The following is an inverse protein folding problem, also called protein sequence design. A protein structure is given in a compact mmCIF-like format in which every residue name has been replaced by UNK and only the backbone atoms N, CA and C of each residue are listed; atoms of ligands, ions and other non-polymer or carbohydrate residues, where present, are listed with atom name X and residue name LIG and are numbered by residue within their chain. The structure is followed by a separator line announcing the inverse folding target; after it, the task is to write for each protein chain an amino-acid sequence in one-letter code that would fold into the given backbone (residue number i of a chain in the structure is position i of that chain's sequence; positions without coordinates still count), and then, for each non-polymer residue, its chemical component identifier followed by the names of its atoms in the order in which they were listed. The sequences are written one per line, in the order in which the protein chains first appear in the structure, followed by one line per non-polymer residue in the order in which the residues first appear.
data_IF_543536759374
#
_entry.id   IF_543536759374
#
_cell.length_a   1.000
_cell.length_b   1.000
_cell.length_c   1.000
_cell.angle_alpha   90.00
_cell.angle_beta   90.00
_cell.angle_gamma   90.00
#
_symmetry.space_group_name_H-M   'P 1'
#
loop_
_entity.id
_entity.type
_entity.pdbx_description
1 polymer ?
#
# COMPACT_ATOMS: atom_id res chain seq x y z
N UNK A 1 -6.15 -22.09 5.23
CA UNK A 1 -6.56 -21.52 3.66
C UNK A 1 -6.86 -19.78 3.97
N UNK A 2 -6.39 -19.20 2.82
CA UNK A 2 -6.83 -17.45 3.77
C UNK A 2 -8.13 -17.22 3.17
N UNK A 3 -8.68 -16.56 3.92
CA UNK A 3 -10.24 -16.25 3.87
C UNK A 3 -10.65 -14.66 3.82
N UNK A 4 -9.55 -13.71 4.47
CA UNK A 4 -9.54 -12.46 4.58
C UNK A 4 -8.73 -12.21 4.03
N UNK A 5 -8.21 -11.06 3.39
CA UNK A 5 -7.49 -10.55 2.37
C UNK A 5 -7.48 -9.35 2.56
N UNK A 6 -5.99 -8.44 2.92
CA UNK A 6 -5.88 -6.74 2.69
C UNK A 6 -4.75 -6.39 1.54
N UNK A 7 -5.39 -5.82 1.06
CA UNK A 7 -4.45 -5.27 -0.27
C UNK A 7 -4.30 -3.95 -0.08
N UNK A 8 -2.64 -3.86 0.29
CA UNK A 8 -2.01 -2.25 -0.19
C UNK A 8 -1.79 -1.79 -1.54
N UNK A 9 -2.72 -0.76 -2.20
CA UNK A 9 -2.87 -0.06 -3.93
C UNK A 9 -1.73 0.87 -4.02
N UNK A 10 -0.51 0.45 -4.87
CA UNK A 10 -0.07 1.88 -5.30
C UNK A 10 0.14 2.31 -6.48
N UNK A 11 0.32 3.42 -7.06
CA UNK A 11 -0.09 3.46 -8.58
C UNK A 11 1.86 3.70 -9.36
N UNK A 12 2.67 4.00 -9.02
CA UNK A 12 3.82 3.90 -9.58
C UNK A 12 4.18 2.84 -10.30
N UNK A 13 4.33 1.46 -9.63
CA UNK A 13 4.66 0.00 -10.13
C UNK A 13 3.29 -0.49 -11.27
N UNK A 14 1.99 -0.01 -11.57
CA UNK A 14 1.09 -0.31 -12.32
C UNK A 14 1.78 -0.52 -13.93
N UNK A 15 1.42 -1.71 -15.00
CA UNK A 15 1.02 -1.63 -15.79
C UNK A 15 0.96 -0.60 -16.47
N UNK A 16 2.01 -0.20 -17.58
CA UNK A 16 1.49 1.16 -18.75
C UNK A 16 1.53 2.19 -17.94
N UNK A 17 1.83 2.77 -16.69
CA UNK A 17 2.13 3.57 -15.72
C UNK A 17 3.89 4.28 -16.18
N UNK A 18 4.20 5.20 -16.69
CA UNK A 18 5.97 5.72 -17.08
C UNK A 18 5.93 7.04 -16.36
N UNK A 19 4.79 8.28 -15.98
CA UNK A 19 4.72 9.17 -15.53
C UNK A 19 4.15 9.94 -14.37
N UNK A 20 4.67 10.37 -13.47
CA UNK A 20 4.55 10.91 -12.37
C UNK A 20 3.88 12.13 -12.23
N UNK A 21 2.15 12.36 -11.75
CA UNK A 21 1.14 12.94 -12.60
C UNK A 21 1.81 14.57 -11.45
N UNK A 22 2.76 14.51 -10.72
CA UNK A 22 3.43 16.05 -9.83
C UNK A 22 4.35 16.82 -10.71
N UNK A 23 4.83 16.27 -11.70
CA UNK A 23 5.95 17.30 -12.95
C UNK A 23 5.34 18.50 -12.79
N UNK A 24 4.22 18.68 -13.35
CA UNK A 24 3.88 19.66 -14.10
C UNK A 24 3.25 20.72 -12.92
N UNK A 25 3.46 21.63 -12.94
CA UNK A 25 2.59 22.57 -12.04
C UNK A 25 1.46 23.30 -12.46
N UNK A 26 1.82 23.55 -13.40
CA UNK A 26 0.37 23.79 -14.94
C UNK A 26 -0.20 22.42 -14.81
N UNK A 27 -1.16 22.24 -14.16
CA UNK A 27 -2.27 20.93 -15.17
C UNK A 27 -3.15 21.15 -16.28
N UNK A 28 -1.88 20.76 -17.36
CA UNK A 28 -2.31 20.84 -19.08
C UNK A 28 -3.59 19.58 -18.52
N UNK A 29 -4.44 19.72 -19.72
CA UNK A 29 -5.20 18.47 -20.18
C UNK A 29 -4.73 17.10 -20.52
N UNK A 30 -4.01 17.52 -20.90
CA UNK A 30 -2.50 15.82 -20.78
C UNK A 30 -2.42 15.51 -19.55
N UNK A 31 -2.20 16.06 -18.59
CA UNK A 31 -2.26 15.34 -17.38
C UNK A 31 -3.27 15.28 -16.77
N UNK A 32 -4.20 15.61 -16.78
CA UNK A 32 -5.84 15.54 -16.30
C UNK A 32 -5.80 13.69 -16.76
N UNK A 33 -5.69 13.67 -18.58
CA UNK A 33 -5.83 12.42 -18.90
C UNK A 33 -4.76 11.73 -18.45
N UNK A 34 -3.72 11.33 -18.64
CA UNK A 34 -2.62 10.83 -17.83
C UNK A 34 -3.72 10.52 -16.14
N UNK A 35 -3.57 11.09 -15.39
CA UNK A 35 -4.09 10.90 -14.19
C UNK A 35 -5.23 10.21 -14.21
N UNK A 36 -6.54 10.11 -14.95
CA UNK A 36 -7.67 9.94 -15.00
C UNK A 36 -7.08 8.05 -15.69
N UNK A 37 -6.34 8.17 -16.69
CA UNK A 37 -5.77 6.77 -16.54
C UNK A 37 -4.94 5.76 -16.18
N UNK A 38 -4.22 6.61 -15.36
CA UNK A 38 -3.31 5.81 -14.44
C UNK A 38 -4.27 5.30 -13.22
N UNK A 39 -5.42 6.02 -12.47
CA UNK A 39 -6.18 5.22 -11.95
C UNK A 39 -7.36 4.71 -12.39
N UNK A 40 -7.68 4.41 -13.60
CA UNK A 40 -8.38 3.19 -14.64
C UNK A 40 -7.11 1.73 -13.99
N UNK A 41 -6.06 2.38 -14.84
CA UNK A 41 -5.42 1.31 -14.27
C UNK A 41 -4.93 0.61 -13.28
N UNK A 42 -4.99 1.12 -12.38
CA UNK A 42 -4.84 0.62 -10.60
C UNK A 42 -6.00 -0.08 -10.61
N UNK A 43 -6.74 0.43 -10.65
CA UNK A 43 -8.30 -0.04 -10.10
C UNK A 43 -8.45 -1.49 -10.56
N UNK A 44 -8.18 -1.44 -12.13
CA UNK A 44 -8.21 -2.70 -12.97
C UNK A 44 -7.34 -3.91 -12.53
N UNK A 45 -5.97 -2.97 -12.00
CA UNK A 45 -5.46 -4.18 -11.53
C UNK A 45 -5.37 -4.92 -10.27
N UNK A 46 -6.33 -3.80 -9.44
CA UNK A 46 -6.92 -4.25 -7.92
C UNK A 46 -7.99 -5.69 -8.00
N UNK A 47 -8.87 -5.06 -9.07
CA UNK A 47 -9.96 -5.92 -9.20
C UNK A 47 -9.62 -7.23 -9.62
N UNK A 48 -8.36 -7.34 -10.50
CA UNK A 48 -7.78 -8.13 -10.77
C UNK A 48 -7.25 -9.22 -10.03
N UNK A 49 -6.11 -8.62 -8.88
CA UNK A 49 -6.16 -9.30 -7.56
C UNK A 49 -7.61 -9.92 -6.83
N UNK A 50 -8.34 -9.10 -6.53
CA UNK A 50 -9.74 -9.22 -5.93
C UNK A 50 -10.34 -10.54 -6.89
N UNK A 51 -10.18 -10.49 -8.05
CA UNK A 51 -10.49 -11.92 -8.19
C UNK A 51 -9.69 -13.24 -8.58
N UNK A 52 -8.80 -12.73 -8.09
CA UNK A 52 -7.20 -14.02 -8.01
C UNK A 52 -7.64 -14.42 -6.65
N UNK A 53 -8.20 -13.46 -5.70
CA UNK A 53 -8.51 -13.55 -4.26
C UNK A 53 -9.66 -14.70 -4.60
N UNK A 54 -10.50 -14.20 -4.30
CA UNK A 54 -12.12 -15.09 -4.50
C UNK A 54 -11.87 -16.22 -5.19
N UNK A 55 -11.64 -16.19 -5.95
CA UNK A 55 -11.03 -17.72 -7.08
C UNK A 55 -10.62 -18.65 -6.14
N UNK A 56 -9.54 -18.18 -5.00
CA UNK A 56 -8.69 -18.82 -4.04
C UNK A 56 -9.80 -19.01 -3.24
N UNK A 57 -10.78 -18.78 -2.89
CA UNK A 57 -11.51 -18.81 -1.66
C UNK A 57 -12.02 -17.87 -0.65
N UNK A 58 -11.37 -16.84 -1.04
CA UNK A 58 -11.31 -15.70 0.01
C UNK A 58 -12.88 -15.10 -0.03
N UNK A 59 -13.33 -14.92 1.11
CA UNK A 59 -14.68 -14.81 2.00
C UNK A 59 -14.91 -13.20 1.83
N UNK A 60 -13.60 -12.58 2.39
CA UNK A 60 -13.57 -10.72 2.25
C UNK A 60 -12.04 -10.72 2.01
N UNK A 61 -12.14 -9.58 0.99
CA UNK A 61 -11.20 -8.68 -0.08
C UNK A 61 -11.45 -7.07 0.99
N UNK A 62 -10.35 -6.44 1.01
CA UNK A 62 -10.24 -4.96 1.69
C UNK A 62 -9.02 -4.35 1.10
N UNK A 63 -9.45 -3.46 0.30
CA UNK A 63 -8.70 -2.87 -0.71
C UNK A 63 -7.99 -1.18 0.24
N UNK A 64 -6.24 -1.42 0.67
CA UNK A 64 -6.32 0.66 0.80
C UNK A 64 -5.59 0.96 -0.34
N UNK A 65 -6.18 2.05 -0.67
CA UNK A 65 -5.27 3.14 -1.31
C UNK A 65 -4.55 4.21 -0.75
N UNK A 66 -3.43 3.54 -0.94
CA UNK A 66 -2.34 3.73 0.18
C UNK A 66 -1.90 5.48 -0.90
N UNK A 67 -1.93 5.48 -2.09
CA UNK A 67 -1.16 6.05 -2.74
C UNK A 67 -1.48 7.53 -2.29
N UNK A 68 -0.45 8.63 -1.85
CA UNK A 68 -1.03 10.00 -1.98
C UNK A 68 -1.65 10.56 -0.93
N UNK A 69 -3.17 10.97 -1.65
CA UNK A 69 -4.56 11.28 -0.65
C UNK A 69 -5.48 10.29 -0.30
N UNK A 70 -5.42 8.68 -1.17
CA UNK A 70 -6.23 7.82 -1.17
C UNK A 70 -7.42 8.06 -1.87
N UNK A 71 -7.07 8.89 -3.05
CA UNK A 71 -8.30 9.04 -4.24
C UNK A 71 -8.17 8.32 -5.06
N UNK A 72 -7.16 7.10 -5.64
CA UNK A 72 -6.36 7.30 -7.11
C UNK A 72 -7.49 5.82 -7.15
N UNK A 73 -7.88 5.09 -6.49
CA UNK A 73 -8.50 4.06 -7.19
C UNK A 73 -10.29 4.38 -7.68
N UNK A 74 -11.06 3.63 -8.38
CA UNK A 74 -12.09 4.67 -8.97
C UNK A 74 -13.83 3.90 -8.03
N UNK A 75 -14.29 3.91 -7.25
CA UNK A 75 -14.65 3.40 -6.34
C UNK A 75 -15.83 2.67 -7.49
N UNK A 76 -16.57 3.25 -8.63
CA UNK A 76 -17.34 3.20 -9.51
C UNK A 76 -17.08 1.97 -10.44
N UNK A 77 -15.31 1.45 -10.47
CA UNK A 77 -15.11 0.49 -11.63
C UNK A 77 -14.94 -0.82 -10.82
N UNK A 78 -14.90 -0.48 -9.46
CA UNK A 78 -14.74 -1.56 -8.52
C UNK A 78 -15.23 -2.82 -8.63
N UNK A 79 -14.88 -4.15 -8.97
CA UNK A 79 -15.30 -5.25 -8.30
C UNK A 79 -16.42 -5.06 -7.16
N UNK A 80 -17.72 -4.98 -7.30
CA UNK A 80 -18.78 -5.03 -6.13
C UNK A 80 -18.68 -6.00 -4.99
N UNK A 81 -17.31 -6.95 -4.76
CA UNK A 81 -17.55 -7.52 -3.04
C UNK A 81 -16.12 -7.16 -2.75
N UNK A 82 -15.85 -5.93 -3.34
CA UNK A 82 -14.70 -4.84 -2.93
C UNK A 82 -15.12 -4.04 -1.77
N UNK A 83 -14.47 -4.43 -0.59
CA UNK A 83 -14.46 -2.82 0.52
C UNK A 83 -12.92 -2.21 0.24
N UNK A 84 -13.38 -0.44 0.10
CA UNK A 84 -12.03 0.32 0.23
C UNK A 84 -11.89 1.19 1.44
N UNK A 85 -10.86 1.47 1.69
CA UNK A 85 -10.18 1.78 2.28
C UNK A 85 -9.72 2.82 2.10
N UNK A 86 -10.20 4.68 1.83
CA UNK A 86 -9.66 5.90 0.73
C UNK A 86 -9.51 6.88 1.51
N UNK A 87 -9.05 7.77 0.97
CA UNK A 87 -9.43 9.14 1.53
C UNK A 87 -7.90 9.67 2.53
N UNK A 88 -7.98 10.79 3.29
CA UNK A 88 -7.35 11.14 3.93
C UNK A 88 -7.44 10.77 5.98
N UNK A 89 -6.28 9.99 6.32
CA UNK A 89 -6.70 9.97 8.11
C UNK A 89 -5.78 10.13 8.31
N UNK A 90 -5.43 10.18 10.03
CA UNK A 90 -4.54 10.54 10.71
C UNK A 90 -4.32 9.28 10.65
N UNK A 91 -3.11 9.07 9.76
CA UNK A 91 -2.58 7.06 10.19
C UNK A 91 -2.17 7.18 11.52
N UNK A 92 -1.73 7.91 12.52
CA UNK A 92 -1.46 7.31 13.26
C UNK A 92 -2.44 7.07 14.40
N UNK A 93 -3.79 7.61 14.45
CA UNK A 93 -4.71 7.58 15.20
C UNK A 93 -5.51 6.21 15.05
N UNK A 94 -5.03 5.12 13.86
CA UNK A 94 -5.56 3.91 13.38
C UNK A 94 -4.50 3.00 14.14
N UNK A 95 -5.56 2.72 15.65
CA UNK A 95 -5.02 1.17 16.53
C UNK A 95 -3.58 0.75 15.94
N UNK A 96 -2.61 1.49 15.92
CA UNK A 96 -1.03 0.95 16.11
C UNK A 96 -0.27 0.89 14.92
N UNK A 97 -1.72 0.54 13.67
CA UNK A 97 -1.21 0.21 11.90
C UNK A 97 -1.00 1.88 11.18
N UNK A 98 -0.22 2.32 10.34
CA UNK A 98 -0.38 2.39 9.28
C UNK A 98 -1.42 2.24 7.97
N UNK A 99 -1.81 1.17 8.33
CA UNK A 99 -2.80 0.71 7.71
C UNK A 99 -4.04 0.30 8.17
N UNK A 100 -4.97 1.05 8.01
CA UNK A 100 -6.11 0.83 8.92
C UNK A 100 -7.37 -0.72 8.68
N UNK A 101 -7.58 -0.98 10.24
CA UNK A 101 -8.13 -2.37 10.40
C UNK A 101 -7.50 -3.41 9.89
N UNK A 102 -5.71 -3.24 9.54
CA UNK A 102 -4.90 -4.48 9.32
C UNK A 102 -5.42 -5.32 10.18
N UNK A 103 -5.23 -5.30 11.64
CA UNK A 103 -4.99 -5.96 12.94
C UNK A 103 -6.35 -6.65 13.16
N UNK A 104 -7.50 -5.92 12.38
CA UNK A 104 -8.74 -6.62 12.82
C UNK A 104 -9.03 -8.34 11.94
N UNK A 105 -8.31 -9.09 11.79
CA UNK A 105 -8.01 -10.50 11.73
C UNK A 105 -8.16 -10.53 10.08
N UNK A 106 -7.09 -10.22 9.05
CA UNK A 106 -6.36 -10.47 7.87
C UNK A 106 -5.65 -11.90 7.86
N UNK A 107 -5.96 -12.76 6.86
CA UNK A 107 -4.93 -14.30 6.65
C UNK A 107 -3.65 -13.84 5.97
N UNK A 108 -4.15 -12.82 5.32
CA UNK A 108 -2.55 -12.15 3.82
C UNK A 108 -2.94 -11.04 3.74
N UNK A 109 -1.68 -10.44 3.40
CA UNK A 109 -1.42 -9.01 2.53
C UNK A 109 -1.23 -9.33 1.05
N UNK A 110 -1.42 -8.45 0.35
CA UNK A 110 -1.33 -8.43 -1.21
C UNK A 110 -0.75 -6.93 -1.63
N UNK A 111 0.25 -6.78 -2.25
CA UNK A 111 1.16 -5.70 -2.48
C UNK A 111 0.45 -5.52 -4.29
N UNK A 112 -0.09 -4.15 -4.40
CA UNK A 112 -0.56 -3.72 -5.57
C UNK A 112 0.21 -2.43 -6.53
N UNK A 113 0.73 -2.59 -7.34
CA UNK A 113 1.43 -1.60 -7.51
C UNK A 113 2.34 -0.82 -7.24
N UNK A 114 3.45 -0.97 -6.65
CA UNK A 114 4.21 -0.92 -5.71
C UNK A 114 5.27 -0.94 -6.98
N UNK A 115 6.26 0.68 -5.69
CA UNK A 115 7.12 1.46 -6.15
C UNK A 115 8.86 0.75 -5.49
N UNK A 116 9.58 1.38 -6.04
CA UNK A 116 11.04 1.29 -5.27
C UNK A 116 11.30 2.18 -4.77
N UNK A 117 12.00 1.99 -3.38
CA UNK A 117 12.29 3.02 -2.37
C UNK A 117 13.49 3.97 -3.22
N UNK A 118 13.64 5.06 -2.24
CA UNK A 118 14.27 6.60 -2.77
C UNK A 118 15.76 5.85 -2.71
N UNK A 119 16.50 6.15 -4.25
CA UNK A 119 17.86 6.33 -4.20
C UNK A 119 18.40 4.93 -5.36
N UNK A 120 17.50 4.08 -5.91
CA UNK A 120 16.96 3.01 -6.47
C UNK A 120 17.13 3.57 -7.76
N UNK A 121 18.33 3.11 -8.01
CA UNK A 121 18.70 3.98 -10.12
C UNK A 121 17.92 3.44 -10.62
N UNK A 122 17.41 2.19 -10.85
CA UNK A 122 16.53 1.21 -12.37
C UNK A 122 14.99 1.49 -11.31
N UNK A 123 14.21 2.40 -10.21
CA UNK A 123 13.09 2.41 -9.61
C UNK A 123 11.84 3.40 -11.21
N UNK A 124 10.85 3.05 -10.85
CA UNK A 124 9.63 3.70 -11.46
C UNK A 124 9.64 5.19 -10.29
N UNK A 125 10.17 6.25 -11.01
CA UNK A 125 9.88 7.26 -9.30
C UNK A 125 10.18 6.73 -8.10
N UNK A 126 11.46 6.45 -8.25
CA UNK A 126 11.99 6.16 -6.84
C UNK A 126 11.27 6.91 -5.89
N UNK A 127 11.13 6.93 -4.61
CA UNK A 127 10.92 7.89 -3.65
C UNK A 127 10.50 6.82 -2.24
N UNK A 128 10.18 7.49 -1.10
CA UNK A 128 10.12 7.25 0.12
C UNK A 128 11.12 6.00 0.48
N UNK A 129 11.71 6.47 1.60
CA UNK A 129 12.91 5.73 2.08
C UNK A 129 12.96 5.70 3.92
N UNK A 130 12.84 4.00 4.22
CA UNK A 130 12.38 4.24 5.67
C UNK A 130 13.74 3.60 6.12
N UNK A 131 14.75 4.02 7.10
CA UNK A 131 15.47 3.63 7.81
C UNK A 131 15.16 2.77 9.27
N UNK A 132 15.64 1.45 9.22
CA UNK A 132 14.96 0.87 10.57
C UNK A 132 16.52 0.45 11.51
N UNK A 133 16.72 0.76 12.49
CA UNK A 133 17.79 0.69 13.54
C UNK A 133 17.21 -0.39 14.60
N UNK A 134 17.51 -1.39 14.79
CA UNK A 134 17.16 -3.01 15.84
C UNK A 134 17.87 -2.58 17.11
N UNK A 135 17.83 -2.61 17.80
CA UNK A 135 18.93 -2.84 19.07
C UNK A 135 19.32 -3.76 19.35
N UNK A 136 19.27 -5.05 18.63
CA UNK A 136 20.42 -5.86 18.00
C UNK A 136 21.26 -5.69 17.14
N UNK A 137 21.60 -4.29 16.46
CA UNK A 137 22.61 -3.59 15.38
C UNK A 137 21.83 -4.21 14.15
N UNK A 138 20.97 -4.95 14.17
CA UNK A 138 20.27 -5.01 12.66
C UNK A 138 20.13 -3.42 11.71
N UNK A 139 20.17 -3.72 10.88
CA UNK A 139 19.69 -2.30 10.14
C UNK A 139 18.46 -2.53 8.62
N UNK A 140 17.88 -2.20 8.50
CA UNK A 140 16.64 -2.49 6.90
C UNK A 140 17.11 -0.77 6.40
N UNK A 141 16.80 -0.66 5.20
CA UNK A 141 16.09 -0.25 4.33
C UNK A 141 15.14 -0.30 3.37
N UNK A 142 14.00 0.07 4.09
CA UNK A 142 12.59 -0.39 3.54
C UNK A 142 12.12 0.43 2.42
N UNK A 143 11.15 0.02 1.19
CA UNK A 143 10.40 0.68 0.54
C UNK A 143 8.90 0.56 1.31
N UNK A 144 8.30 1.21 0.36
CA UNK A 144 6.79 1.24 0.86
C UNK A 144 5.79 -0.01 1.30
N UNK A 145 6.40 -0.72 -0.19
CA UNK A 145 5.64 -2.32 -0.35
C UNK A 145 6.64 -3.20 1.04
N UNK A 146 7.72 -3.06 1.66
CA UNK A 146 8.24 -3.60 2.14
C UNK A 146 7.95 -3.00 4.00
N UNK A 147 8.17 -1.94 4.20
CA UNK A 147 7.28 -1.44 5.39
C UNK A 147 5.76 -1.89 5.43
N UNK A 148 4.90 -2.28 4.32
CA UNK A 148 3.70 -2.42 4.26
C UNK A 148 3.68 -4.24 5.12
N UNK A 149 4.74 -4.88 4.45
CA UNK A 149 5.20 -5.95 4.82
C UNK A 149 5.80 -6.32 6.29
N UNK A 150 6.09 -5.24 6.93
CA UNK A 150 7.02 -5.28 8.22
C UNK A 150 5.62 -4.96 9.36
N UNK A 151 4.73 -3.94 8.64
CA UNK A 151 3.39 -3.42 9.73
C UNK A 151 2.36 -4.67 9.73
N UNK A 152 2.43 -5.61 8.79
CA UNK A 152 1.66 -7.19 8.75
C UNK A 152 2.41 -7.57 9.06
N UNK A 153 3.55 -7.96 9.49
CA UNK A 153 4.48 -9.09 10.13
C UNK A 153 4.23 -8.89 12.11
N UNK A 154 3.91 -7.20 12.28
CA UNK A 154 3.64 -7.48 13.48
C UNK A 154 2.49 -7.37 13.88
N UNK A 155 1.45 -8.01 13.41
CA UNK A 155 0.16 -8.36 13.08
C UNK A 155 -0.02 -9.69 12.72
N UNK A 156 1.19 -10.10 12.34
CA UNK A 156 1.70 -11.93 11.97
C UNK A 156 0.99 -12.49 10.95
N UNK A 157 0.85 -11.40 10.34
CA UNK A 157 0.45 -11.74 8.82
C UNK A 157 1.06 -11.53 7.42
N UNK A 158 1.30 -12.69 6.76
CA UNK A 158 2.11 -12.75 5.69
C UNK A 158 1.56 -11.75 4.39
N UNK A 159 2.89 -11.42 4.11
CA UNK A 159 2.51 -11.18 2.85
C UNK A 159 2.65 -12.16 1.48
N UNK A 160 1.79 -12.18 0.92
CA UNK A 160 1.49 -13.75 -0.26
C UNK A 160 1.47 -13.11 -1.89
N UNK A 161 1.43 -11.90 -2.03
CA UNK A 161 1.65 -11.89 -3.58
C UNK A 161 2.14 -10.10 -3.41
N UNK A 162 2.82 -9.58 -4.39
CA UNK A 162 3.72 -8.46 -5.01
C UNK A 162 3.27 -8.02 -6.30
N UNK A 163 2.63 -7.21 -7.03
CA UNK A 163 3.00 -6.41 -8.27
C UNK A 163 3.28 -5.02 -8.47
N UNK A 164 4.47 -5.09 -8.95
CA UNK A 164 5.05 -3.83 -9.04
C UNK A 164 6.39 -3.51 -9.81
N UNK A 165 6.84 -2.57 -9.87
CA UNK A 165 8.49 -2.39 -10.45
C UNK A 165 8.91 -3.55 -10.50
N UNK A 166 10.24 -3.89 -11.48
CA UNK A 166 11.28 -5.06 -11.26
C UNK A 166 12.09 -4.84 -9.55
N UNK A 167 12.36 -3.58 -9.71
CA UNK A 167 13.43 -3.25 -8.62
C UNK A 167 12.21 -3.47 -7.06
N UNK A 168 11.35 -2.82 -7.33
CA UNK A 168 10.14 -3.10 -5.54
C UNK A 168 10.04 -4.68 -5.42
N UNK A 169 9.68 -5.60 -6.37
CA UNK A 169 9.79 -6.81 -6.51
C UNK A 169 10.93 -7.71 -5.70
N UNK A 170 12.42 -7.30 -6.65
CA UNK A 170 13.28 -7.72 -6.33
C UNK A 170 13.76 -7.24 -4.50
N UNK A 171 13.37 -5.87 -4.24
CA UNK A 171 13.79 -5.81 -2.61
C UNK A 171 12.59 -6.70 -1.74
N UNK A 172 11.21 -7.01 -2.24
CA UNK A 172 10.48 -7.56 -1.39
C UNK A 172 10.67 -9.15 -1.51
N UNK A 173 11.16 -9.86 -2.42
CA UNK A 173 11.50 -10.91 -2.05
C UNK A 173 12.72 -11.49 -1.68
N UNK A 174 13.72 -10.39 -1.40
CA UNK A 174 15.06 -10.40 -0.79
C UNK A 174 14.61 -10.73 0.82
N UNK A 175 13.83 -10.07 1.07
CA UNK A 175 12.94 -9.97 2.31
C UNK A 175 12.04 -11.54 2.87
N UNK A 176 11.34 -11.77 1.79
CA UNK A 176 10.53 -12.78 1.88
C UNK A 176 10.48 -13.87 0.47
N UNK A 177 11.56 -14.31 0.78
CA UNK A 177 11.71 -15.37 -0.52
C UNK A 177 10.37 -16.23 -1.14
N UNK A 178 9.52 -16.65 -0.53
CA UNK A 178 8.43 -18.29 -1.05
C UNK A 178 7.65 -17.12 -1.30
N UNK A 179 7.28 -15.55 -1.25
CA UNK A 179 6.09 -15.30 -1.63
C UNK A 179 6.04 -14.92 -3.38
N UNK A 180 4.79 -14.73 -3.84
CA UNK A 180 4.91 -14.94 -5.50
C UNK A 180 4.73 -13.39 -6.11
N UNK A 181 4.89 -13.41 -7.11
CA UNK A 181 5.21 -11.97 -7.69
C UNK A 181 5.53 -11.82 -8.88
N UNK A 182 4.77 -10.73 -9.29
CA UNK A 182 4.89 -10.03 -10.96
C UNK A 182 5.55 -8.96 -11.21
N UNK A 183 6.72 -8.70 -12.10
CA UNK A 183 7.13 -7.38 -12.25
C UNK A 183 6.15 -6.71 -13.58
N UNK A 184 5.60 -5.84 -13.41
CA UNK A 184 5.01 -5.37 -14.35
C UNK A 184 5.88 -4.43 -15.27
N UNK A 185 7.10 -3.97 -15.10
CA UNK A 185 8.08 -3.33 -15.73
C UNK A 185 9.53 -3.44 -15.57
N UNK A 186 10.18 -2.80 -16.22
CA UNK A 186 11.74 -2.39 -15.93
C UNK A 186 12.18 -1.79 -16.23
N UNK A 187 12.46 -0.46 -15.45
CA UNK A 187 12.97 0.74 -15.74
C UNK A 187 14.13 1.27 -16.23
N UNK A 188 14.54 2.16 -16.41
CA UNK A 188 15.84 2.31 -17.24
C UNK A 188 16.74 3.48 -16.48
N UNK A 189 15.42 4.00 -16.54
CA UNK A 189 15.71 5.14 -15.60
C UNK A 189 14.41 5.44 -15.06
N UNK A 190 14.12 6.62 -13.74
CA UNK A 190 13.04 7.22 -13.25
C UNK A 190 11.91 7.13 -13.91
N UNK A 191 12.09 7.92 -15.51
CA UNK A 191 10.95 8.32 -15.96
C UNK A 191 10.74 7.43 -17.08
N UNK A 192 11.82 6.53 -17.84
CA UNK A 192 11.94 5.73 -19.17
C UNK A 192 11.84 3.94 -18.58
N UNK A 193 10.41 3.04 -18.82
CA UNK A 193 10.27 1.98 -18.82
C UNK A 193 9.88 0.92 -19.78
N UNK A 194 10.53 0.28 -19.66
CA UNK A 194 9.91 -1.23 -20.53
C UNK A 194 8.41 -2.41 -19.72
N UNK A 195 7.39 -2.03 -20.28
CA UNK A 195 6.30 -2.75 -19.20
C UNK A 195 5.12 -3.33 -20.29
N UNK A 196 5.07 -4.78 -19.69
CA UNK A 196 3.85 -5.36 -20.37
C UNK A 196 2.77 -4.59 -20.38
N UNK A 197 1.73 -5.28 -21.26
CA UNK A 197 0.28 -4.26 -21.11
C UNK A 197 -0.13 -4.78 -20.27
N UNK A 198 -1.09 -3.83 -20.08
CA UNK A 198 -2.11 -4.14 -18.70
C UNK A 198 -3.17 -4.93 -18.65
N UNK A 199 -3.08 -5.24 -19.86
CA UNK A 199 -4.58 -6.52 -20.43
C UNK A 199 -3.61 -7.83 -20.00
N UNK A 200 -1.97 -8.15 -20.26
CA UNK A 200 -1.66 -9.09 -19.75
C UNK A 200 -1.07 -9.17 -18.04
N UNK A 201 -0.69 -7.95 -18.06
CA UNK A 201 -0.60 -7.83 -16.03
C UNK A 201 -1.83 -7.74 -15.21
N UNK A 202 -3.03 -7.95 -15.93
CA UNK A 202 -4.28 -8.31 -15.12
C UNK A 202 -4.36 -9.91 -14.84
N UNK A 203 -4.51 -10.38 -15.93
CA UNK A 203 -3.97 -11.86 -16.27
C UNK A 203 -3.40 -12.83 -15.54
N UNK A 204 -2.17 -11.76 -15.19
CA UNK A 204 -0.78 -12.12 -14.34
C UNK A 204 -0.99 -12.19 -13.18
N UNK A 205 -1.61 -11.20 -12.59
CA UNK A 205 -2.21 -10.83 -11.10
C UNK A 205 -2.94 -11.27 -10.92
N UNK A 206 -4.10 -11.79 -11.49
CA UNK A 206 -5.44 -13.17 -11.13
C UNK A 206 -5.04 -14.29 -10.62
N UNK A 207 -4.46 -15.01 -11.85
CA UNK A 207 -3.76 -16.23 -11.60
C UNK A 207 -2.46 -16.35 -10.83
N UNK A 208 -1.46 -15.14 -10.66
CA UNK A 208 -0.73 -15.35 -9.53
C UNK A 208 -1.08 -15.19 -8.43
N UNK A 209 -2.44 -14.27 -7.96
CA UNK A 209 -2.59 -14.48 -6.54
C UNK A 209 -3.68 -15.37 -6.51
N UNK A 210 -4.27 -16.21 -7.10
CA UNK A 210 -5.05 -17.59 -6.91
C UNK A 210 -4.37 -18.28 -6.53
N UNK A 211 -3.02 -18.06 -7.10
CA UNK A 211 -1.46 -19.52 -6.62
C UNK A 211 -1.36 -19.29 -5.42
N UNK A 212 -0.89 -17.85 -5.14
CA UNK A 212 -0.31 -16.83 -4.20
C UNK A 212 -1.43 -18.10 -2.58
N UNK A 213 -2.34 -17.32 -2.91
CA UNK A 213 -3.74 -18.19 -1.65
C UNK A 213 -3.91 -19.54 -1.84
N UNK A 214 -3.58 -20.09 -2.80
CA UNK A 214 -3.80 -21.69 -2.48
C UNK A 214 -2.10 -22.31 -2.29
N UNK A 215 -1.16 -21.78 -1.82
CA UNK A 215 0.06 -22.34 -1.37
C UNK A 215 -0.44 -22.58 0.26
N UNK A 216 0.70 -22.95 0.98
CA UNK A 216 1.17 -23.18 2.06
C UNK A 216 1.30 -22.00 2.65
N UNK A 217 0.84 -21.64 3.93
CA UNK A 217 0.68 -20.28 4.84
C UNK A 217 2.72 -19.75 4.58
N UNK A 218 2.68 -18.86 3.98
CA UNK A 218 4.54 -18.09 4.43
C UNK A 218 4.29 -17.87 5.44
N UNK A 219 5.63 -17.24 6.18
CA UNK A 219 5.40 -16.62 7.37
C UNK A 219 5.75 -15.11 7.54
N UNK A 220 5.25 -14.53 8.43
CA UNK A 220 5.14 -13.10 8.02
C UNK A 220 6.73 -12.49 8.33
N UNK A 221 7.44 -11.08 7.23
CA UNK A 221 8.50 -10.95 7.41
C UNK A 221 8.29 -9.57 8.55
N UNK A 222 8.76 -9.94 9.84
CA UNK A 222 9.16 -9.31 11.10
C UNK A 222 10.06 -8.75 11.48
N UNK A 223 10.16 -7.62 11.63
CA UNK A 223 11.54 -7.01 12.42
C UNK A 223 11.11 -7.36 13.94
N UNK A 224 12.52 -7.62 14.34
CA UNK A 224 12.13 -7.74 15.75
C UNK A 224 12.79 -6.51 16.57
N UNK A 225 11.80 -5.64 17.26
CA UNK A 225 12.33 -4.91 18.05
C UNK A 225 12.92 -5.44 19.86
N UNK A 226 13.19 -4.70 20.52
CA UNK A 226 13.16 -2.61 20.03
C UNK A 226 13.65 -2.24 19.21
N UNK A 227 13.61 -1.30 18.22
CA UNK A 227 13.80 -0.49 17.24
C UNK A 227 13.90 0.92 16.38
N UNK A 228 14.35 1.94 16.04
CA UNK A 228 14.22 3.04 15.94
C UNK A 228 14.21 3.03 14.43
N UNK A 229 12.80 3.96 13.63
CA UNK A 229 12.60 4.75 13.04
C UNK A 229 13.44 5.77 12.02
N UNK A 230 13.31 6.21 10.57
CA UNK A 230 13.34 7.18 10.46
C UNK A 230 13.21 7.13 9.41
N UNK A 231 12.38 8.11 8.29
CA UNK A 231 11.66 8.32 7.45
C UNK A 231 12.40 9.44 6.02
N UNK A 232 12.65 9.09 5.23
CA UNK A 232 13.10 10.17 4.02
C UNK A 232 12.26 10.09 3.09
N UNK A 233 11.99 10.93 1.87
CA UNK A 233 11.49 10.77 0.98
C UNK A 233 12.24 10.85 -0.21
N UNK A 234 12.25 11.78 -1.08
CA UNK A 234 13.22 11.92 -2.74
C UNK A 234 14.75 11.18 -2.35
N UNK A 235 15.43 11.95 -0.87
CA UNK A 235 16.92 11.83 -0.60
C UNK A 235 17.03 10.94 0.36
N UNK A 236 17.70 9.55 0.52
CA UNK A 236 17.77 8.70 1.74
C UNK A 236 19.01 9.09 2.17
N UNK A 237 19.23 10.42 2.37
CA UNK A 237 20.46 10.48 3.61
C UNK A 237 19.76 11.76 4.17
N UNK A 238 18.25 12.29 3.65
CA UNK A 238 18.12 13.27 4.51
C UNK A 238 16.72 12.77 5.15
N UNK A 239 16.90 11.86 6.72
CA UNK A 239 15.68 10.85 7.06
C UNK A 239 15.32 12.48 8.33
N UNK A 240 14.31 11.90 9.28
CA UNK A 240 13.38 12.51 9.83
C UNK A 240 12.70 10.92 10.66
N UNK A 241 12.73 11.73 12.19
CA UNK A 241 13.42 12.84 12.99
C UNK A 241 15.44 12.45 13.16
N UNK A 242 15.52 13.70 13.48
CA UNK A 242 17.10 13.36 13.69
C UNK A 242 17.16 12.36 14.87
N UNK A 243 16.26 12.60 16.13
CA UNK A 243 16.39 11.91 17.41
C UNK A 243 15.04 10.74 17.36
N UNK A 244 14.88 9.78 16.66
CA UNK A 244 14.10 8.59 16.87
C UNK A 244 14.31 8.00 18.21
N UNK A 245 12.50 7.72 18.24
CA UNK A 245 11.91 6.85 19.75
C UNK A 245 12.66 5.58 19.57
N UNK A 246 12.75 5.34 20.86
CA UNK A 246 12.79 3.81 20.66
C UNK A 246 11.89 3.15 21.08
N UNK A 247 11.22 2.18 20.36
CA UNK A 247 9.52 1.87 20.50
C UNK A 247 9.57 0.22 20.75
N UNK A 248 9.05 -0.46 21.40
CA UNK A 248 8.83 -2.38 20.98
C UNK A 248 9.07 -2.81 19.90
N UNK A 249 8.22 -2.44 18.81
CA UNK A 249 7.93 -2.88 17.70
C UNK A 249 8.02 -2.15 16.39
N UNK A 250 8.11 -2.29 15.53
CA UNK A 250 8.03 -1.90 13.97
C UNK A 250 7.18 -0.56 13.82
N UNK A 251 6.09 -1.32 13.63
CA UNK A 251 4.67 -0.16 14.32
C UNK A 251 4.32 0.63 15.10
N UNK A 252 5.16 0.48 16.14
CA UNK A 252 4.98 1.52 17.38
C UNK A 252 6.38 2.90 16.50
N UNK A 253 7.21 2.28 15.96
CA UNK A 253 8.74 3.34 16.10
C UNK A 253 7.94 3.96 15.18
N UNK A 254 7.21 3.45 13.87
CA UNK A 254 7.30 4.08 12.63
C UNK A 254 5.86 5.41 12.77
N UNK A 255 4.29 5.04 14.03
CA UNK A 255 3.97 5.72 14.43
C UNK A 255 4.69 7.00 15.08
N UNK A 256 5.81 6.75 16.29
CA UNK A 256 6.53 7.72 16.43
C UNK A 256 7.02 8.66 15.66
N UNK A 257 7.51 7.90 14.65
CA UNK A 257 8.68 8.83 13.80
C UNK A 257 7.22 10.04 12.97
N UNK A 258 6.37 9.42 12.29
CA UNK A 258 5.02 9.55 11.64
C UNK A 258 4.41 11.14 12.22
N UNK A 259 4.56 11.37 13.76
CA UNK A 259 4.35 12.15 14.54
C UNK A 259 4.96 13.33 14.22
N UNK A 260 6.43 13.12 13.59
CA UNK A 260 7.34 14.22 13.93
C UNK A 260 7.95 14.67 12.71
N UNK A 261 7.44 13.88 11.48
CA UNK A 261 7.95 14.28 10.35
C UNK A 261 7.38 15.78 9.73
N UNK A 262 8.25 16.68 9.57
CA UNK A 262 7.79 18.16 9.63
C UNK A 262 6.79 18.37 8.11
N UNK A 263 6.86 17.22 6.99
CA UNK A 263 5.40 17.24 5.45
C UNK A 263 4.27 16.56 6.32
N UNK A 264 4.04 16.10 7.22
CA UNK A 264 3.14 15.01 7.63
C UNK A 264 2.13 16.42 8.67
N UNK A 265 1.34 17.04 8.29
CA UNK A 265 0.62 17.47 8.58
C UNK A 265 -1.04 16.74 9.37
N UNK A 266 -1.21 16.75 10.71
CA UNK A 266 -2.82 16.42 11.13
C UNK A 266 -4.11 16.69 9.87
N UNK A 267 -4.84 16.53 9.27
CA UNK A 267 -5.89 16.73 8.79
C UNK A 267 -6.71 17.96 9.46
N UNK A 268 -6.28 18.02 10.39
CA UNK A 268 -6.91 18.76 11.63
C UNK A 268 -6.11 20.45 11.26
N UNK A 269 -4.75 20.24 10.77
CA UNK A 269 -3.84 21.54 10.65
C UNK A 269 -4.05 21.91 9.42
N UNK A 270 -4.28 21.45 8.16
CA UNK A 270 -5.08 21.33 7.04
C UNK A 270 -6.04 22.48 6.92
N UNK A 271 -5.74 23.92 6.78
CA UNK A 271 -6.64 24.69 6.52
C UNK A 271 -6.81 25.04 5.04
N UNK A 272 -7.90 23.92 4.97
CA UNK A 272 -8.39 24.31 3.43
C UNK A 272 -9.85 24.41 3.17
N UNK A 273 -10.49 24.96 4.43
CA UNK A 273 -11.39 25.97 4.59
C UNK A 273 -12.87 25.11 4.70
N UNK A 274 -12.57 23.51 4.65
CA UNK A 274 -13.25 22.36 4.96
C UNK A 274 -13.27 22.27 6.73
N UNK A 275 -13.93 22.67 7.51
CA UNK A 275 -14.46 22.64 8.48
C UNK A 275 -14.89 21.16 8.72
N UNK A 276 -14.52 19.97 9.50
CA UNK A 276 -14.80 18.91 9.47
C UNK A 276 -15.88 19.05 10.94
N UNK A 277 -17.03 18.58 11.46
CA UNK A 277 -17.33 18.87 12.30
C UNK A 277 -16.34 18.09 13.62
N UNK A 278 -15.96 18.14 14.92
CA UNK A 278 -15.35 17.30 15.58
C UNK A 278 -15.64 16.17 15.98
N UNK A 279 -15.04 15.23 15.52
CA UNK A 279 -15.12 13.81 15.56
C UNK A 279 -15.17 13.27 16.78
N UNK A 280 -14.90 13.52 17.72
CA UNK A 280 -15.31 13.50 19.21
C UNK A 280 -16.71 13.38 19.55
N UNK A 281 -17.74 13.76 18.14
CA UNK A 281 -19.47 13.63 18.45
C UNK A 281 -19.70 12.71 17.78
N UNK A 282 -19.15 12.23 16.67
CA UNK A 282 -19.69 10.79 15.90
C UNK A 282 -19.08 9.38 16.23
N UNK A 283 -20.00 8.83 17.14
CA UNK A 283 -20.03 7.84 17.35
C UNK A 283 -19.65 6.93 16.12
N UNK A 284 -18.90 6.12 15.74
CA UNK A 284 -18.58 5.56 14.78
C UNK A 284 -19.80 4.29 13.94
N UNK A 285 -20.47 3.80 13.15
CA UNK A 285 -21.54 2.93 13.06
C UNK A 285 -20.93 1.34 13.41
N UNK A 286 -21.59 0.95 14.28
CA UNK A 286 -20.60 -0.77 14.44
C UNK A 286 -21.15 -1.03 14.14
N UNK A 287 -21.50 -0.79 13.09
CA UNK A 287 -22.37 -2.58 11.55
C UNK A 287 -22.77 -1.96 11.11
N UNK A 288 -22.16 -1.82 9.74
CA UNK A 288 -23.21 -1.94 8.22
C UNK A 288 -24.05 -2.79 8.35
N UNK A 289 -25.49 -2.20 8.54
CA UNK A 289 -26.49 -2.66 8.03
C UNK A 289 -27.28 -3.33 6.70
N UNK A 290 -25.98 -3.94 6.03
CA UNK A 290 -26.31 -4.24 4.45
C UNK A 290 -27.61 -5.07 4.98
N UNK A 291 -29.56 -4.99 4.28
CA UNK A 291 -30.20 -5.81 4.24
C UNK A 291 -30.23 -6.78 3.64
N UNK A 292 -30.02 -7.97 3.98
CA UNK A 292 -30.08 -9.23 3.45
C UNK A 292 -30.31 -9.41 1.74
N UNK A 293 -29.50 -9.27 0.55
CA UNK A 293 -30.02 -9.52 -0.32
C UNK A 293 -31.21 -10.65 -1.06
N UNK A 294 -32.03 -9.46 -1.02
CA UNK A 294 -33.39 -10.63 -1.22
C UNK A 294 -35.01 -9.75 -1.31
N UNK A 295 -35.02 -8.91 -0.69
CA UNK A 295 -36.55 -8.42 -0.83
C UNK A 295 -36.28 -7.15 -1.67
N UNK A 296 -37.44 -7.61 -2.59
CA UNK A 296 -37.80 -6.35 -3.30
C UNK A 296 -38.78 -5.04 -3.01
N UNK A 297 -38.20 -4.21 -2.45
CA UNK A 297 -39.02 -3.04 -2.29
C UNK A 297 -40.20 -2.94 -3.40
N UNK A 298 -41.64 -2.97 -2.68
CA UNK A 298 -42.81 -2.14 -3.08
C UNK A 298 -42.57 -1.43 -4.67
#
# INVERSE_FOLDING_TARGET
MYKNIYIVADVEGVAGLVFYEYWDKEMSLLNHELLRRNRVLLTEEVNAAARGAFAAGAEKVVVHDHHGAGYTIIPELMDERLELIHGRGEQHLFLGTSHPDLDQGFDALLLIGMHAKAGTAEGCTPHSYIQVETAAGQTYALSEATMSMAIAGDCGIPCAFIAGDRATVEDALSLCPGMHSLATKKNYASQLTRTISPILSRKLIESGVEAALRQDRLQPFKITGPCKVRIGDRNPQVLWPEKPETCASFSEALIATLRNVPWYKPVSEIDDGWRFPDRRQVTPPTQWNIPPTGEKQP
#
